data_IF_158342293811
#
_entry.id   IF_158342293811
#
_cell.length_a   1.000
_cell.length_b   1.000
_cell.length_c   1.000
_cell.angle_alpha   90.00
_cell.angle_beta   90.00
_cell.angle_gamma   90.00
#
_symmetry.space_group_name_H-M   'P 1'
#
loop_
_entity.id
_entity.type
_entity.pdbx_description
1 polymer ?
2 polymer ?
3 non-polymer ?
4 non-polymer ?
5 water ?
#
# COMPACT_ATOMS: atom_id res chain seq x y z
N UNK A 1 -7.15 -16.94 -8.66
CA UNK A 1 -8.18 -16.40 -7.77
C UNK A 1 -8.13 -14.87 -7.65
N UNK A 2 -9.31 -14.28 -7.49
CA UNK A 2 -9.47 -12.83 -7.48
C UNK A 2 -9.77 -12.39 -6.06
N UNK A 3 -9.02 -11.37 -5.61
CA UNK A 3 -9.19 -10.77 -4.28
C UNK A 3 -9.67 -9.34 -4.44
N UNK A 4 -10.89 -9.05 -3.97
CA UNK A 4 -11.45 -7.72 -4.12
C UNK A 4 -10.97 -6.86 -2.98
N UNK A 5 -11.42 -5.62 -2.97
CA UNK A 5 -10.79 -4.59 -2.16
C UNK A 5 -11.79 -3.78 -1.31
N UNK A 6 -12.98 -4.33 -1.09
CA UNK A 6 -13.95 -3.71 -0.19
C UNK A 6 -13.50 -3.83 1.23
N UNK A 7 -12.79 -4.91 1.53
CA UNK A 7 -12.11 -5.04 2.81
C UNK A 7 -10.60 -5.00 2.61
N UNK A 8 -9.87 -4.79 3.71
CA UNK A 8 -8.44 -4.88 3.67
C UNK A 8 -8.02 -6.25 3.14
N UNK A 9 -7.02 -6.26 2.23
CA UNK A 9 -6.58 -7.55 1.71
C UNK A 9 -5.58 -8.23 2.63
N UNK A 10 -6.10 -8.76 3.75
CA UNK A 10 -5.29 -9.51 4.70
C UNK A 10 -5.25 -10.97 4.29
N UNK A 11 -4.10 -11.60 4.50
CA UNK A 11 -3.93 -13.03 4.20
C UNK A 11 -3.14 -13.63 5.33
N UNK A 12 -3.26 -14.93 5.53
CA UNK A 12 -2.41 -15.63 6.47
C UNK A 12 -1.11 -16.01 5.76
N UNK A 13 0.04 -15.71 6.38
CA UNK A 13 1.31 -16.11 5.82
C UNK A 13 1.95 -17.11 6.76
N UNK A 14 2.82 -17.94 6.20
CA UNK A 14 3.65 -18.81 7.01
C UNK A 14 5.10 -18.37 6.85
N UNK A 15 5.72 -18.04 7.98
CA UNK A 15 7.10 -17.57 7.99
C UNK A 15 7.77 -18.09 9.26
N UNK A 16 8.94 -18.70 9.09
CA UNK A 16 9.70 -19.29 10.21
C UNK A 16 8.86 -20.21 11.09
N UNK A 17 8.02 -21.03 10.46
CA UNK A 17 7.12 -21.94 11.17
C UNK A 17 6.05 -21.24 12.00
N UNK A 18 5.61 -20.07 11.56
CA UNK A 18 4.65 -19.26 12.32
C UNK A 18 3.57 -18.74 11.37
N UNK A 19 2.32 -18.75 11.79
CA UNK A 19 1.28 -18.10 11.01
C UNK A 19 1.18 -16.64 11.43
N UNK A 20 1.02 -15.76 10.45
CA UNK A 20 0.68 -14.40 10.79
C UNK A 20 -0.26 -13.82 9.76
N UNK A 21 -0.93 -12.74 10.15
CA UNK A 21 -1.80 -11.98 9.30
C UNK A 21 -0.97 -10.86 8.68
N UNK A 22 -1.07 -10.72 7.36
CA UNK A 22 -0.39 -9.62 6.69
C UNK A 22 -1.27 -9.00 5.60
N UNK A 23 -0.95 -7.76 5.26
CA UNK A 23 -1.72 -7.02 4.26
C UNK A 23 -1.00 -7.04 2.90
N UNK A 24 -1.73 -7.43 1.87
CA UNK A 24 -1.20 -7.41 0.51
C UNK A 24 -1.17 -5.93 0.06
N UNK A 25 0.05 -5.39 -0.10
CA UNK A 25 0.27 -3.97 -0.20
C UNK A 25 1.06 -3.63 -1.47
N UNK A 26 0.34 -3.32 -2.54
CA UNK A 26 0.95 -2.85 -3.77
C UNK A 26 1.65 -1.49 -3.66
N UNK A 27 1.32 -0.72 -2.62
CA UNK A 27 1.99 0.55 -2.39
C UNK A 27 3.32 0.47 -1.69
N UNK A 28 3.80 -0.74 -1.48
CA UNK A 28 5.06 -0.95 -0.74
C UNK A 28 6.06 -1.67 -1.61
N UNK A 29 7.28 -1.18 -1.64
CA UNK A 29 8.37 -1.87 -2.32
C UNK A 29 8.81 -3.09 -1.54
N UNK A 30 8.82 -2.96 -0.21
CA UNK A 30 9.50 -3.88 0.69
C UNK A 30 8.40 -4.62 1.46
N UNK A 31 8.70 -5.82 1.89
CA UNK A 31 7.86 -6.55 2.87
C UNK A 31 8.35 -6.22 4.30
N UNK A 32 7.42 -5.73 5.15
CA UNK A 32 7.75 -5.20 6.49
C UNK A 32 6.89 -5.86 7.57
N UNK A 33 7.54 -6.69 8.40
CA UNK A 33 6.85 -7.43 9.44
C UNK A 33 7.11 -6.81 10.80
N UNK A 34 6.09 -6.81 11.62
CA UNK A 34 6.19 -6.47 13.05
C UNK A 34 7.28 -7.26 13.74
N UNK A 35 7.87 -6.67 14.76
CA UNK A 35 8.91 -7.33 15.57
C UNK A 35 8.68 -8.84 15.79
N UNK A 36 9.68 -9.64 15.42
CA UNK A 36 9.65 -11.10 15.61
C UNK A 36 11.09 -11.59 15.54
N UNK A 37 11.37 -12.79 16.05
CA UNK A 37 12.69 -13.40 15.87
C UNK A 37 12.73 -14.25 14.62
N UNK A 38 13.56 -13.84 13.68
CA UNK A 38 13.80 -14.64 12.50
C UNK A 38 15.19 -15.21 12.56
N UNK A 39 15.34 -16.46 12.11
CA UNK A 39 16.63 -17.09 11.89
C UNK A 39 17.30 -16.60 10.60
N UNK A 40 18.39 -15.87 10.77
CA UNK A 40 19.27 -15.58 9.65
C UNK A 40 20.30 -14.53 10.02
N UNK A 41 21.30 -14.40 9.15
CA UNK A 41 22.06 -13.17 9.06
C UNK A 41 21.06 -12.04 8.79
N UNK A 42 21.28 -10.89 9.40
CA UNK A 42 20.47 -9.71 9.12
C UNK A 42 21.32 -8.49 9.20
N UNK A 43 21.03 -7.52 8.35
CA UNK A 43 21.72 -6.25 8.40
C UNK A 43 20.79 -5.11 8.78
N UNK A 44 21.28 -4.20 9.64
CA UNK A 44 20.59 -2.99 10.00
C UNK A 44 20.17 -2.26 8.74
N UNK A 45 18.99 -1.66 8.76
CA UNK A 45 18.57 -0.88 7.63
C UNK A 45 17.63 0.22 8.10
N UNK A 46 17.43 1.21 7.24
CA UNK A 46 16.60 2.36 7.56
C UNK A 46 15.65 2.49 6.41
N UNK A 47 14.35 2.58 6.68
CA UNK A 47 13.35 2.81 5.62
C UNK A 47 12.43 4.00 5.91
N UNK A 48 11.79 4.49 4.85
CA UNK A 48 10.54 5.28 4.91
C UNK A 48 10.39 6.12 6.16
N UNK A 49 9.14 6.26 6.61
CA UNK A 49 8.89 6.85 7.90
C UNK A 49 8.22 8.19 7.78
N UNK A 50 6.96 8.24 8.17
CA UNK A 50 6.34 9.52 8.41
C UNK A 50 7.16 10.13 9.50
N UNK A 51 7.82 11.32 9.08
CA UNK A 51 8.64 12.05 10.02
C UNK A 51 10.10 11.72 10.07
N UNK A 52 10.56 10.80 9.32
CA UNK A 52 11.95 10.37 9.17
C UNK A 52 12.10 8.87 8.90
N UNK A 53 13.34 8.40 9.02
CA UNK A 53 13.63 7.01 8.75
C UNK A 53 13.37 6.11 9.96
N UNK A 54 12.74 4.96 9.74
CA UNK A 54 12.63 3.96 10.81
C UNK A 54 13.65 2.87 10.57
N UNK A 55 14.21 2.39 11.67
CA UNK A 55 15.21 1.34 11.59
C UNK A 55 14.53 -0.01 11.52
N UNK A 56 15.04 -0.86 10.65
CA UNK A 56 14.53 -2.21 10.55
C UNK A 56 15.69 -3.19 10.48
N UNK A 57 15.39 -4.47 10.65
CA UNK A 57 16.39 -5.49 10.40
C UNK A 57 16.06 -6.17 9.09
N UNK A 58 17.06 -6.36 8.26
CA UNK A 58 16.85 -6.87 6.92
C UNK A 58 17.34 -8.31 6.82
N UNK A 59 16.36 -9.19 6.67
CA UNK A 59 16.63 -10.60 6.43
C UNK A 59 16.43 -10.95 4.96
N UNK A 60 17.48 -11.50 4.38
CA UNK A 60 17.46 -11.88 2.96
C UNK A 60 17.12 -13.37 2.75
N UNK A 61 16.58 -13.66 1.56
CA UNK A 61 16.25 -15.06 1.15
C UNK A 61 15.53 -15.88 2.23
N UNK A 62 14.42 -15.35 2.74
CA UNK A 62 13.58 -16.03 3.70
C UNK A 62 12.37 -16.66 3.00
N UNK A 63 12.12 -17.94 3.26
CA UNK A 63 10.86 -18.54 2.79
C UNK A 63 9.64 -17.87 3.47
N UNK A 64 8.65 -17.55 2.65
CA UNK A 64 7.36 -17.01 3.11
C UNK A 64 6.28 -17.61 2.23
N UNK A 65 5.39 -18.38 2.84
CA UNK A 65 4.25 -18.92 2.09
C UNK A 65 3.04 -18.01 2.21
N UNK A 66 2.46 -17.66 1.06
CA UNK A 66 1.39 -16.66 0.98
C UNK A 66 0.25 -17.17 0.06
N UNK A 67 -0.94 -17.37 0.60
CA UNK A 67 -2.07 -17.87 -0.22
C UNK A 67 -1.76 -19.22 -0.88
N UNK A 68 -0.80 -19.96 -0.34
CA UNK A 68 -0.43 -21.26 -0.90
C UNK A 68 0.64 -21.17 -1.98
N UNK A 69 1.29 -20.01 -2.07
CA UNK A 69 2.49 -19.87 -2.90
C UNK A 69 3.70 -19.64 -2.04
N UNK A 70 4.81 -20.23 -2.43
CA UNK A 70 6.05 -20.13 -1.67
C UNK A 70 6.98 -19.09 -2.30
N UNK A 71 7.10 -17.94 -1.65
CA UNK A 71 8.10 -16.96 -2.04
C UNK A 71 9.36 -17.24 -1.23
N UNK A 72 10.52 -16.83 -1.76
CA UNK A 72 11.75 -16.81 -0.99
C UNK A 72 12.37 -15.46 -1.30
N UNK A 73 12.42 -14.59 -0.29
CA UNK A 73 12.84 -13.22 -0.52
C UNK A 73 13.08 -12.42 0.75
N UNK A 74 13.36 -11.14 0.56
CA UNK A 74 13.74 -10.22 1.64
C UNK A 74 12.56 -9.83 2.53
N UNK A 75 12.77 -9.97 3.84
CA UNK A 75 11.81 -9.53 4.84
C UNK A 75 12.49 -8.53 5.77
N UNK A 76 11.84 -7.38 5.95
CA UNK A 76 12.30 -6.38 6.92
C UNK A 76 11.46 -6.52 8.19
N UNK A 77 12.10 -6.49 9.34
CA UNK A 77 11.39 -6.56 10.60
C UNK A 77 11.60 -5.26 11.40
N UNK A 78 10.50 -4.67 11.86
CA UNK A 78 10.57 -3.48 12.69
C UNK A 78 9.19 -2.99 13.09
N UNK A 79 9.14 -1.72 13.52
CA UNK A 79 7.99 -1.10 14.19
C UNK A 79 6.89 -0.68 13.23
N UNK A 80 6.57 -1.52 12.25
CA UNK A 80 5.40 -1.29 11.43
C UNK A 80 4.16 -1.59 12.27
N UNK A 81 3.09 -0.82 12.06
CA UNK A 81 1.79 -1.04 12.70
C UNK A 81 1.02 -2.24 12.17
N UNK A 82 1.45 -2.76 11.01
CA UNK A 82 0.82 -3.94 10.42
C UNK A 82 1.85 -4.70 9.62
N UNK A 83 1.70 -6.01 9.54
CA UNK A 83 2.53 -6.77 8.64
C UNK A 83 2.18 -6.44 7.20
N UNK A 84 3.20 -6.27 6.37
CA UNK A 84 3.04 -5.74 5.04
C UNK A 84 3.76 -6.61 4.02
N UNK A 85 3.00 -7.18 3.09
CA UNK A 85 3.58 -7.88 1.95
C UNK A 85 3.72 -6.91 0.80
N UNK A 86 4.96 -6.55 0.51
CA UNK A 86 5.22 -5.64 -0.57
C UNK A 86 5.50 -6.30 -1.90
N UNK A 87 5.80 -5.47 -2.90
CA UNK A 87 5.89 -5.95 -4.26
C UNK A 87 7.02 -6.98 -4.44
N UNK A 88 8.05 -6.91 -3.61
CA UNK A 88 9.16 -7.85 -3.75
C UNK A 88 8.67 -9.30 -3.61
N UNK A 89 7.58 -9.51 -2.87
CA UNK A 89 7.08 -10.85 -2.66
C UNK A 89 5.74 -11.09 -3.46
N UNK A 90 4.97 -10.02 -3.68
CA UNK A 90 3.77 -10.11 -4.53
C UNK A 90 4.12 -10.55 -5.97
N UNK A 91 5.24 -10.03 -6.51
CA UNK A 91 5.73 -10.48 -7.80
C UNK A 91 6.02 -11.97 -7.77
N UNK A 92 6.57 -12.46 -6.66
CA UNK A 92 7.02 -13.86 -6.64
C UNK A 92 5.85 -14.82 -6.66
N UNK A 93 4.72 -14.40 -6.10
CA UNK A 93 3.50 -15.20 -6.18
C UNK A 93 2.64 -14.89 -7.41
N UNK A 94 3.17 -14.05 -8.29
CA UNK A 94 2.52 -13.74 -9.56
C UNK A 94 1.26 -12.91 -9.39
N UNK A 95 1.26 -11.97 -8.46
CA UNK A 95 0.13 -11.08 -8.25
C UNK A 95 0.18 -9.91 -9.22
N UNK A 96 -0.98 -9.55 -9.77
CA UNK A 96 -1.09 -8.34 -10.60
C UNK A 96 -2.30 -7.54 -10.17
N UNK A 97 -2.31 -6.26 -10.50
CA UNK A 97 -3.54 -5.51 -10.42
C UNK A 97 -4.30 -5.66 -11.72
N UNK A 98 -5.60 -5.56 -11.63
CA UNK A 98 -6.46 -5.70 -12.78
C UNK A 98 -7.79 -5.00 -12.55
N UNK A 99 -8.46 -4.68 -13.63
CA UNK A 99 -9.78 -4.14 -13.51
C UNK A 99 -10.75 -5.30 -13.62
N UNK A 100 -10.62 -6.27 -12.71
CA UNK A 100 -11.45 -7.47 -12.71
C UNK A 100 -12.92 -7.10 -12.60
N UNK A 101 -13.19 -6.01 -11.87
CA UNK A 101 -14.53 -5.43 -11.78
C UNK A 101 -14.83 -4.44 -12.89
N UNK A 105 -7.49 -3.67 -18.22
CA UNK A 105 -6.04 -3.62 -18.38
C UNK A 105 -5.29 -4.09 -17.13
N UNK A 106 -4.31 -4.97 -17.36
CA UNK A 106 -3.51 -5.52 -16.28
C UNK A 106 -2.33 -4.59 -15.97
N UNK A 107 -2.09 -4.38 -14.68
CA UNK A 107 -0.97 -3.57 -14.22
C UNK A 107 0.00 -4.43 -13.42
N UNK A 108 1.11 -4.84 -14.03
CA UNK A 108 2.08 -5.66 -13.32
C UNK A 108 2.70 -4.87 -12.17
N UNK A 109 3.43 -5.58 -11.32
CA UNK A 109 3.91 -5.04 -10.06
C UNK A 109 5.43 -5.08 -10.00
N UNK A 110 6.06 -5.27 -11.16
CA UNK A 110 7.49 -5.18 -11.26
C UNK A 110 7.96 -3.80 -10.89
N UNK A 111 7.14 -2.80 -11.20
CA UNK A 111 7.40 -1.44 -10.79
C UNK A 111 6.20 -0.94 -9.97
N UNK A 112 6.35 0.23 -9.38
CA UNK A 112 5.25 0.91 -8.72
C UNK A 112 4.10 1.11 -9.69
N UNK A 113 2.90 0.61 -9.33
CA UNK A 113 1.70 0.87 -10.15
C UNK A 113 1.29 2.33 -10.16
N UNK A 114 2.07 3.15 -10.85
CA UNK A 114 1.77 4.56 -10.99
C UNK A 114 0.75 4.79 -12.10
N UNK A 115 -0.17 5.71 -11.87
CA UNK A 115 -1.22 5.94 -12.84
C UNK A 115 -1.60 7.41 -12.85
N UNK A 116 -1.68 7.97 -14.04
CA UNK A 116 -2.18 9.32 -14.20
C UNK A 116 -3.61 9.39 -13.70
N UNK A 117 -3.84 10.37 -12.83
CA UNK A 117 -5.14 10.67 -12.38
C UNK A 117 -5.41 12.14 -12.74
N UNK A 118 -6.68 12.47 -12.80
CA UNK A 118 -7.12 13.82 -13.08
C UNK A 118 -8.13 14.15 -12.00
N UNK A 119 -7.97 15.25 -11.27
CA UNK A 119 -8.82 15.36 -10.09
C UNK A 119 -9.34 16.75 -9.78
N UNK A 120 -8.53 17.76 -9.99
CA UNK A 120 -9.00 19.10 -9.68
C UNK A 120 -9.74 19.64 -10.88
N UNK A 121 -10.13 18.75 -11.80
CA UNK A 121 -9.91 19.07 -13.19
C UNK A 121 -8.41 19.24 -13.40
N UNK A 122 -7.61 18.55 -12.58
CA UNK A 122 -6.17 18.64 -12.66
C UNK A 122 -5.54 17.23 -12.71
N UNK A 123 -4.34 17.16 -13.29
CA UNK A 123 -3.76 15.88 -13.71
C UNK A 123 -2.45 15.54 -12.97
N UNK A 124 -2.34 14.32 -12.45
CA UNK A 124 -1.27 13.95 -11.53
C UNK A 124 -0.84 12.49 -11.67
N UNK A 125 0.30 12.15 -11.07
CA UNK A 125 0.73 10.76 -10.95
C UNK A 125 0.44 10.20 -9.56
N UNK A 126 -0.18 9.03 -9.52
CA UNK A 126 -0.62 8.50 -8.26
C UNK A 126 -0.43 7.01 -8.22
N UNK A 127 0.01 6.56 -7.05
CA UNK A 127 0.24 5.18 -6.77
C UNK A 127 -1.17 4.56 -6.51
N UNK A 128 -1.25 3.28 -7.11
CA UNK A 128 -2.36 2.38 -6.79
C UNK A 128 -1.96 1.54 -5.55
N UNK A 129 -2.66 1.76 -4.44
CA UNK A 129 -2.22 1.25 -3.13
C UNK A 129 -3.28 0.43 -2.41
N UNK A 130 -3.17 -0.90 -2.52
CA UNK A 130 -4.09 -1.81 -1.84
C UNK A 130 -3.91 -1.85 -0.32
N UNK A 131 -2.76 -1.39 0.18
CA UNK A 131 -2.51 -1.34 1.60
C UNK A 131 -3.03 -0.05 2.25
N UNK A 132 -3.63 0.83 1.44
CA UNK A 132 -4.17 2.07 1.93
C UNK A 132 -5.72 2.02 1.97
N UNK A 133 -6.31 2.28 3.14
CA UNK A 133 -7.76 2.42 3.26
C UNK A 133 -8.32 3.57 2.39
N UNK A 134 -7.61 4.69 2.42
CA UNK A 134 -8.06 5.93 1.86
C UNK A 134 -7.10 6.46 0.79
N UNK A 135 -7.59 7.44 0.04
CA UNK A 135 -6.85 8.11 -1.00
C UNK A 135 -6.23 9.38 -0.41
N UNK A 136 -4.92 9.52 -0.59
CA UNK A 136 -4.16 10.56 0.07
C UNK A 136 -3.40 11.33 -0.98
N UNK A 137 -3.72 12.61 -1.14
CA UNK A 137 -3.13 13.39 -2.22
C UNK A 137 -2.18 14.46 -1.73
N UNK A 138 -1.17 14.71 -2.55
CA UNK A 138 -0.15 15.73 -2.29
C UNK A 138 -0.83 17.07 -2.13
N UNK A 139 -0.17 17.95 -1.38
CA UNK A 139 -0.74 19.25 -1.07
C UNK A 139 -1.24 19.95 -2.33
N UNK A 140 -2.52 20.33 -2.30
CA UNK A 140 -3.14 21.03 -3.38
C UNK A 140 -4.34 21.78 -2.83
N UNK A 141 -4.79 22.78 -3.56
CA UNK A 141 -6.07 23.41 -3.29
C UNK A 141 -7.19 22.57 -3.88
N UNK A 142 -8.23 22.37 -3.08
CA UNK A 142 -9.46 21.77 -3.55
C UNK A 142 -10.57 22.66 -3.06
N UNK A 143 -11.62 22.80 -3.87
CA UNK A 143 -12.81 23.54 -3.46
C UNK A 143 -13.57 22.78 -2.39
N UNK A 144 -14.36 23.50 -1.60
CA UNK A 144 -15.31 22.87 -0.68
C UNK A 144 -14.84 22.77 0.76
N UNK A 145 -15.73 22.26 1.60
CA UNK A 145 -15.46 22.12 3.03
C UNK A 145 -14.58 20.90 3.31
N UNK A 146 -13.81 20.99 4.39
CA UNK A 146 -12.83 19.94 4.72
C UNK A 146 -12.56 19.93 6.19
N UNK A 147 -12.47 18.74 6.76
CA UNK A 147 -12.29 18.60 8.19
C UNK A 147 -10.97 17.89 8.48
N UNK A 148 -10.33 18.21 9.60
CA UNK A 148 -9.06 17.59 9.94
C UNK A 148 -9.17 16.12 10.33
N UNK A 149 -8.14 15.36 9.95
CA UNK A 149 -8.06 13.96 10.23
C UNK A 149 -6.57 13.66 10.45
N UNK A 150 -6.30 12.66 11.26
CA UNK A 150 -4.96 12.14 11.40
C UNK A 150 -4.96 10.73 10.88
N UNK A 151 -4.02 10.42 9.98
CA UNK A 151 -3.90 9.09 9.47
C UNK A 151 -2.49 8.58 9.71
N UNK A 152 -2.41 7.25 9.81
CA UNK A 152 -1.21 6.59 10.29
C UNK A 152 -0.56 5.73 9.23
N UNK A 153 0.76 5.67 9.30
CA UNK A 153 1.52 4.68 8.57
C UNK A 153 2.81 4.37 9.29
N UNK A 154 3.76 3.77 8.59
CA UNK A 154 5.06 3.51 9.18
C UNK A 154 5.67 4.85 9.58
N UNK A 155 6.17 4.94 10.81
CA UNK A 155 6.76 6.17 11.31
C UNK A 155 5.83 7.03 12.17
N UNK A 156 4.53 6.89 12.00
CA UNK A 156 3.59 7.64 12.83
C UNK A 156 2.43 8.17 12.02
N UNK A 157 1.97 9.37 12.37
CA UNK A 157 0.75 9.93 11.81
C UNK A 157 1.04 11.22 11.09
N UNK A 158 0.26 11.51 10.04
CA UNK A 158 0.25 12.85 9.48
C UNK A 158 -1.14 13.43 9.53
N UNK A 159 -1.18 14.74 9.69
CA UNK A 159 -2.42 15.47 9.64
C UNK A 159 -2.79 15.77 8.20
N UNK A 160 -4.05 15.53 7.87
CA UNK A 160 -4.54 15.80 6.53
C UNK A 160 -5.85 16.56 6.61
N UNK A 161 -6.34 17.04 5.45
CA UNK A 161 -7.67 17.58 5.31
C UNK A 161 -8.53 16.56 4.57
N UNK A 162 -9.69 16.27 5.12
CA UNK A 162 -10.61 15.29 4.52
C UNK A 162 -11.72 15.98 3.72
N UNK A 163 -11.66 15.83 2.41
CA UNK A 163 -12.72 16.33 1.54
C UNK A 163 -13.58 15.17 1.09
N UNK A 164 -14.88 15.38 1.07
CA UNK A 164 -15.80 14.32 0.67
C UNK A 164 -16.35 14.58 -0.72
N UNK A 165 -16.92 13.54 -1.30
CA UNK A 165 -17.51 13.60 -2.64
C UNK A 165 -16.65 14.34 -3.67
N UNK A 166 -15.38 13.97 -3.76
CA UNK A 166 -14.47 14.60 -4.72
C UNK A 166 -14.28 13.71 -5.97
N UNK A 167 -14.60 14.24 -7.17
CA UNK A 167 -14.44 13.37 -8.34
C UNK A 167 -13.00 13.20 -8.77
N UNK A 168 -12.58 11.98 -9.03
CA UNK A 168 -11.22 11.76 -9.51
C UNK A 168 -11.26 10.81 -10.71
N UNK A 169 -10.64 11.20 -11.83
CA UNK A 169 -10.54 10.27 -12.96
C UNK A 169 -9.24 9.48 -12.91
N UNK A 170 -9.37 8.16 -13.06
CA UNK A 170 -8.25 7.24 -12.92
C UNK A 170 -8.19 6.25 -14.08
N UNK A 171 -7.17 6.36 -14.91
CA UNK A 171 -7.04 5.53 -16.08
C UNK A 171 -8.37 5.47 -16.83
N UNK A 172 -9.01 6.62 -16.98
CA UNK A 172 -10.23 6.72 -17.78
C UNK A 172 -11.52 6.44 -17.02
N UNK A 173 -11.41 5.94 -15.79
CA UNK A 173 -12.58 5.63 -14.98
C UNK A 173 -12.93 6.80 -14.08
N UNK A 174 -14.22 6.96 -13.81
CA UNK A 174 -14.70 8.06 -12.98
C UNK A 174 -15.01 7.55 -11.58
N UNK A 175 -14.29 8.06 -10.60
CA UNK A 175 -14.54 7.72 -9.21
C UNK A 175 -14.96 8.99 -8.46
N UNK A 176 -15.84 8.84 -7.46
CA UNK A 176 -16.12 9.97 -6.60
C UNK A 176 -16.21 9.58 -5.14
N UNK A 177 -15.37 10.20 -4.32
CA UNK A 177 -15.46 10.00 -2.91
C UNK A 177 -14.42 10.80 -2.17
N UNK A 178 -13.99 10.24 -1.05
CA UNK A 178 -13.20 10.98 -0.09
C UNK A 178 -11.74 11.06 -0.53
N UNK A 179 -11.17 12.25 -0.40
CA UNK A 179 -9.75 12.49 -0.68
C UNK A 179 -9.16 13.23 0.51
N UNK A 180 -8.00 12.78 0.99
CA UNK A 180 -7.29 13.40 2.09
C UNK A 180 -6.11 14.15 1.50
N UNK A 181 -5.86 15.37 1.97
CA UNK A 181 -4.80 16.19 1.39
C UNK A 181 -3.82 16.55 2.47
N UNK A 182 -2.56 16.25 2.25
CA UNK A 182 -1.54 16.49 3.24
C UNK A 182 -0.14 16.20 2.70
N UNK A 183 0.87 16.44 3.52
CA UNK A 183 2.26 16.47 3.10
C UNK A 183 2.79 15.09 2.72
N UNK A 184 2.49 14.64 1.50
CA UNK A 184 2.87 13.30 1.07
C UNK A 184 3.77 13.34 -0.16
N UNK A 185 4.88 12.61 -0.11
CA UNK A 185 5.77 12.56 -1.27
C UNK A 185 5.06 12.07 -2.50
N UNK A 186 4.13 11.12 -2.31
CA UNK A 186 3.44 10.50 -3.42
C UNK A 186 1.96 10.45 -3.19
N UNK A 187 1.23 10.80 -4.24
CA UNK A 187 -0.21 10.64 -4.28
C UNK A 187 -0.54 9.15 -4.19
N UNK A 188 -1.55 8.81 -3.39
CA UNK A 188 -1.92 7.42 -3.15
C UNK A 188 -3.37 7.27 -3.49
N UNK A 189 -3.70 6.28 -4.33
CA UNK A 189 -5.06 5.94 -4.58
C UNK A 189 -5.35 4.72 -3.71
N UNK A 190 -6.26 4.89 -2.74
CA UNK A 190 -6.56 3.85 -1.81
C UNK A 190 -7.78 3.05 -2.23
N UNK A 191 -8.15 2.09 -1.39
CA UNK A 191 -9.24 1.19 -1.68
C UNK A 191 -10.60 1.88 -1.86
N UNK A 192 -10.88 2.93 -1.09
CA UNK A 192 -12.15 3.63 -1.24
C UNK A 192 -12.44 3.91 -2.72
N UNK A 193 -11.43 4.39 -3.45
CA UNK A 193 -11.57 4.66 -4.87
C UNK A 193 -11.30 3.46 -5.75
N UNK A 194 -10.31 2.65 -5.37
CA UNK A 194 -9.90 1.51 -6.20
C UNK A 194 -11.10 0.62 -6.44
N UNK A 195 -11.92 0.43 -5.40
CA UNK A 195 -13.08 -0.45 -5.50
C UNK A 195 -14.10 0.14 -6.47
N UNK A 196 -14.31 1.44 -6.39
CA UNK A 196 -15.27 2.12 -7.28
C UNK A 196 -14.96 1.73 -8.71
N UNK A 197 -13.70 1.87 -9.10
CA UNK A 197 -13.35 1.71 -10.52
C UNK A 197 -13.20 0.24 -10.93
N UNK A 198 -13.41 -0.69 -9.99
CA UNK A 198 -13.44 -2.12 -10.29
C UNK A 198 -12.09 -2.82 -10.31
N UNK A 199 -11.23 -2.52 -9.34
CA UNK A 199 -9.88 -3.09 -9.32
C UNK A 199 -9.80 -4.27 -8.35
N UNK A 200 -9.07 -5.31 -8.77
CA UNK A 200 -8.87 -6.49 -7.94
C UNK A 200 -7.39 -6.88 -7.90
N UNK A 201 -6.99 -7.61 -6.88
CA UNK A 201 -5.67 -8.25 -6.86
C UNK A 201 -5.87 -9.65 -7.42
N UNK A 202 -5.14 -10.01 -8.45
CA UNK A 202 -5.27 -11.33 -9.06
C UNK A 202 -3.94 -12.09 -9.16
N UNK A 203 -3.98 -13.39 -8.88
CA UNK A 203 -2.82 -14.24 -9.09
C UNK A 203 -3.22 -15.68 -9.42
N UNK B 2 10.49 2.70 0.17
CA UNK B 2 9.14 3.31 0.06
C UNK B 2 8.06 2.30 0.41
N UNK B 3 7.59 2.38 1.64
CA UNK B 3 6.49 1.54 2.10
C UNK B 3 5.22 2.34 2.38
N UNK B 4 4.40 2.58 1.36
CA UNK B 4 3.24 3.46 1.52
C UNK B 4 1.99 2.70 1.86
N UNK B 5 1.17 3.35 2.66
CA UNK B 5 0.26 2.65 3.51
C UNK B 5 -0.32 3.70 4.45
N UNK B 6 -1.64 3.71 4.50
CA UNK B 6 -2.38 4.78 5.11
C UNK B 6 -3.62 4.16 5.75
N UNK B 7 -3.55 3.91 7.06
CA UNK B 7 -4.67 3.38 7.83
C UNK B 7 -5.54 4.48 8.42
#
# INVERSE_FOLDING_TARGET
PQITLWKRPLVTIRIGGQLKEALLNTGSDFTVLEEMNLPGKWKPKMIRGIGGFIKVRQYDQIPVEILGHKAIGTVLVGPTPVNIIGRNLLTQIGMTLNFGGSSGPQITLWKRPLVTIRIGGQLKEALLNTGSDDTVLEEMNLPGKWKPKMIGGIGGFIKVRQYDQIPVEILGHKAIGTVLVGPTPVNIIGRNLLTQIGMTLNF
AETFYVDG
#
